data_IF_531593354153
#
_entry.id   IF_531593354153
#
_cell.length_a   1.000
_cell.length_b   1.000
_cell.length_c   1.000
_cell.angle_alpha   90.00
_cell.angle_beta   90.00
_cell.angle_gamma   90.00
#
_symmetry.space_group_name_H-M   'P 1'
#
loop_
_entity.id
_entity.type
_entity.pdbx_description
1 polymer ?
#
# COMPACT_ATOMS: atom_id res chain seq x y z
N UNK A 1 -8.83 -2.46 -8.18
CA UNK A 1 -8.72 -1.02 -8.95
C UNK A 1 -7.20 -1.46 -9.15
N UNK A 2 -6.39 -1.12 -11.05
CA UNK A 2 -5.57 -1.43 -11.28
C UNK A 2 -4.83 0.34 -11.32
N UNK A 3 -3.20 0.31 -11.25
CA UNK A 3 -2.44 1.28 -11.38
C UNK A 3 -0.88 0.81 -11.70
N UNK A 4 -0.45 2.08 -12.45
CA UNK A 4 1.04 1.89 -12.43
C UNK A 4 1.64 1.60 -11.17
N UNK A 5 2.62 1.21 -11.38
CA UNK A 5 3.10 0.66 -9.57
C UNK A 5 3.59 1.51 -8.94
N UNK A 6 4.31 2.81 -9.26
CA UNK A 6 4.32 3.88 -8.33
C UNK A 6 3.29 4.52 -8.09
N UNK A 7 2.22 4.64 -8.62
CA UNK A 7 0.96 5.41 -8.73
C UNK A 7 0.26 4.32 -7.59
N UNK A 8 0.27 3.02 -7.27
CA UNK A 8 -0.23 2.12 -6.38
C UNK A 8 0.24 2.16 -5.20
N UNK A 9 1.65 2.59 -4.78
CA UNK A 9 2.52 3.21 -4.05
C UNK A 9 1.94 4.27 -3.32
N UNK A 10 1.48 6.10 -4.28
CA UNK A 10 1.41 6.49 -3.74
C UNK A 10 0.09 6.30 -3.10
N UNK A 11 -1.23 5.76 -3.51
CA UNK A 11 -2.28 5.93 -3.09
C UNK A 11 -2.29 4.83 -1.42
N UNK A 12 -1.43 3.53 -1.54
CA UNK A 12 -1.30 3.39 0.03
C UNK A 12 -0.60 4.34 0.96
N UNK A 13 0.29 5.11 0.49
CA UNK A 13 0.89 6.48 1.15
C UNK A 13 -0.05 7.32 1.72
N UNK A 14 -0.82 7.14 0.62
CA UNK A 14 -2.60 8.37 1.11
C UNK A 14 -1.63 9.44 0.25
N UNK A 15 -1.01 9.73 -0.45
CA UNK A 15 -0.81 11.17 -1.40
C UNK A 15 -1.34 10.97 -2.53
N UNK A 16 -1.90 9.87 -2.87
CA UNK A 16 -2.87 9.42 -4.50
C UNK A 16 -4.18 9.12 -3.85
N UNK A 17 -5.05 10.41 -3.49
CA UNK A 17 -6.05 10.26 -3.39
C UNK A 17 -7.62 10.33 -4.53
N UNK A 18 -7.29 10.94 -5.40
CA UNK A 18 -8.33 11.11 -6.98
C UNK A 18 -7.80 10.11 -7.70
N UNK A 19 -8.76 9.65 -8.91
CA UNK A 19 -8.50 8.46 -10.39
C UNK A 19 -9.24 8.78 -10.59
N UNK A 20 -8.98 9.50 -11.86
CA UNK A 20 -10.09 9.20 -13.21
C UNK A 20 -9.68 8.40 -13.70
N UNK A 21 -10.79 8.23 -15.00
CA UNK A 21 -11.02 6.84 -15.89
C UNK A 21 -11.97 7.18 -16.87
N UNK A 22 -11.48 7.29 -18.11
CA UNK A 22 -12.86 7.40 -19.25
C UNK A 22 -13.66 6.60 -19.10
N UNK A 23 -14.77 7.23 -19.64
CA UNK A 23 -16.13 6.36 -19.79
C UNK A 23 -15.88 5.47 -20.89
N UNK A 24 -16.56 4.33 -21.06
CA UNK A 24 -15.96 3.02 -21.99
C UNK A 24 -17.67 3.34 -22.47
N UNK A 25 -17.71 3.11 -23.86
CA UNK A 25 -19.33 2.52 -24.44
C UNK A 25 -19.21 0.92 -24.45
N UNK A 26 -18.63 0.29 -24.22
CA UNK A 26 -18.87 -1.20 -23.76
C UNK A 26 -20.11 -1.22 -22.01
N UNK A 27 -20.64 -2.00 -22.25
CA UNK A 27 -21.98 -2.36 -20.90
C UNK A 27 -21.35 -3.36 -19.87
N UNK A 28 -20.37 -3.98 -21.08
CA UNK A 28 -19.70 -4.92 -19.40
C UNK A 28 -18.18 -4.22 -18.86
N UNK A 29 -17.95 -3.07 -19.19
CA UNK A 29 -16.40 -2.01 -18.99
C UNK A 29 -17.16 -1.78 -17.42
N UNK A 30 -16.42 -1.94 -16.53
CA UNK A 30 -16.37 -1.66 -15.10
C UNK A 30 -16.35 -0.01 -14.69
N UNK A 31 -16.12 0.28 -16.04
CA UNK A 31 -16.00 2.67 -16.66
C UNK A 31 -17.38 2.69 -17.33
N UNK A 32 -18.58 2.08 -17.54
CA UNK A 32 -19.44 1.94 -18.72
C UNK A 32 -19.88 3.21 -18.37
N UNK A 33 -20.09 4.08 -19.29
CA UNK A 33 -20.93 5.80 -19.39
C UNK A 33 -21.73 5.61 -18.62
N UNK A 34 -22.88 4.67 -18.84
CA UNK A 34 -23.88 4.53 -18.23
C UNK A 34 -24.14 3.74 -16.78
N UNK A 35 -23.27 3.10 -16.31
CA UNK A 35 -22.63 2.80 -14.69
C UNK A 35 -21.35 2.58 -14.48
N UNK A 36 -20.90 3.27 -12.91
CA UNK A 36 -19.91 2.99 -12.68
C UNK A 36 -19.78 1.79 -12.05
N UNK A 37 -18.68 0.72 -11.49
CA UNK A 37 -18.87 -0.35 -11.62
C UNK A 37 -18.46 -0.27 -9.82
N UNK A 38 -17.37 0.83 -9.34
CA UNK A 38 -17.17 1.33 -7.83
C UNK A 38 -18.51 1.89 -7.24
N UNK A 39 -18.74 1.92 -5.91
CA UNK A 39 -19.93 2.10 -5.42
C UNK A 39 -18.93 3.15 -4.22
N UNK A 40 -19.59 4.35 -3.63
CA UNK A 40 -19.50 4.78 -2.53
C UNK A 40 -19.35 4.05 -1.70
N UNK A 41 -18.56 4.44 -0.61
CA UNK A 41 -18.43 3.33 0.86
C UNK A 41 -16.88 1.60 0.38
N UNK A 42 -17.50 1.25 -1.08
CA UNK A 42 -17.02 -0.02 -1.71
C UNK A 42 -14.69 0.24 -1.27
N UNK A 43 -14.77 -0.85 -0.81
CA UNK A 43 -13.24 -1.11 -0.08
C UNK A 43 -13.14 -1.84 -1.95
N UNK A 44 -11.93 -1.08 -2.35
CA UNK A 44 -11.30 -1.90 -3.50
C UNK A 44 -10.24 -2.37 -3.35
N UNK A 45 -9.34 -3.15 -4.18
CA UNK A 45 -7.74 -3.47 -3.60
C UNK A 45 -7.43 -2.89 -4.70
N UNK A 46 -6.11 -2.72 -4.39
CA UNK A 46 -5.01 -1.68 -4.76
C UNK A 46 -4.13 -2.86 -5.87
N UNK A 47 -3.89 -2.91 -6.96
CA UNK A 47 -2.89 -4.05 -7.38
C UNK A 47 -1.95 -3.05 -8.42
N UNK A 48 -0.60 -3.36 -8.80
CA UNK A 48 0.25 -2.49 -8.97
C UNK A 48 0.49 -3.15 -10.55
N UNK A 49 -0.46 -3.73 -11.14
CA UNK A 49 -0.93 -4.10 -12.25
C UNK A 49 -1.39 -5.35 -12.96
N UNK A 50 -1.58 -5.60 -13.57
CA UNK A 50 -2.18 -6.76 -14.30
C UNK A 50 -1.48 -8.22 -14.02
N UNK A 51 -2.60 -8.94 -13.45
CA UNK A 51 -1.87 -10.10 -12.91
C UNK A 51 -1.04 -10.53 -11.78
N UNK A 52 -0.75 -9.00 -11.31
CA UNK A 52 0.61 -8.85 -9.67
C UNK A 52 -0.58 -9.14 -8.77
N UNK A 53 0.29 -9.33 -7.16
CA UNK A 53 -0.30 -8.93 -5.92
C UNK A 53 -0.92 -8.01 -5.77
N UNK A 54 -2.10 -7.80 -4.87
CA UNK A 54 -2.57 -7.03 -4.59
C UNK A 54 -1.59 -5.98 -3.20
N UNK A 55 -1.85 -4.77 -3.07
CA UNK A 55 -0.64 -4.23 -2.30
C UNK A 55 -1.21 -3.86 -1.19
N UNK A 56 -2.94 -3.86 -0.59
CA UNK A 56 -3.42 -3.37 -0.10
C UNK A 56 -5.14 -2.65 -0.18
N UNK A 57 -5.61 -2.13 0.06
CA UNK A 57 -7.37 -1.53 -0.12
C UNK A 57 -7.44 0.17 0.43
N UNK A 58 -8.59 0.25 -0.77
CA UNK A 58 -8.54 1.97 -0.68
C UNK A 58 -10.40 1.90 0.00
N UNK A 59 -10.50 2.47 0.48
CA UNK A 59 -12.28 3.06 0.40
C UNK A 59 -12.55 3.65 -0.62
N UNK A 60 -13.90 3.97 -1.27
CA UNK A 60 -14.22 4.89 -2.31
C UNK A 60 -14.86 5.84 -1.64
N UNK A 61 -14.57 6.72 -1.49
CA UNK A 61 -15.28 8.08 -0.82
C UNK A 61 -16.04 8.91 -1.74
N UNK A 62 -16.11 9.10 -2.87
CA UNK A 62 -16.91 9.74 -4.11
C UNK A 62 -16.61 9.68 -5.57
N UNK A 63 -17.85 9.22 -6.17
CA UNK A 63 -17.81 8.57 -7.19
C UNK A 63 -18.94 9.57 -8.09
N UNK A 64 -18.25 10.20 -9.33
CA UNK A 64 -18.55 11.67 -10.14
C UNK A 64 -18.34 11.51 -11.10
N UNK A 65 -19.58 11.54 -12.18
CA UNK A 65 -18.94 11.59 -13.91
C UNK A 65 -18.90 13.14 -14.15
N UNK A 66 -17.99 13.62 -14.82
CA UNK A 66 -17.79 15.23 -15.46
C UNK A 66 -17.22 14.94 -16.64
N UNK A 67 -16.77 16.28 -16.91
CA UNK A 67 -15.83 16.08 -17.89
C UNK A 67 -14.22 16.48 -17.81
N UNK A 68 -13.43 16.26 -18.39
CA UNK A 68 -12.16 15.75 -18.06
C UNK A 68 -11.63 16.78 -17.34
N UNK A 69 -12.09 18.03 -18.23
CA UNK A 69 -11.43 19.68 -18.04
C UNK A 69 -10.21 19.43 -18.14
N UNK A 70 -9.42 20.82 -17.54
CA UNK A 70 -7.73 20.84 -17.84
C UNK A 70 -7.89 21.17 -15.93
N UNK A 71 -6.59 20.46 -15.46
CA UNK A 71 -6.62 20.25 -13.95
C UNK A 71 -6.07 21.40 -13.71
N UNK A 72 -5.84 21.57 -12.49
CA UNK A 72 -4.65 22.46 -11.96
C UNK A 72 -3.78 21.82 -11.35
N UNK A 73 -2.77 21.75 -11.23
CA UNK A 73 -1.21 21.17 -10.37
C UNK A 73 -2.05 20.41 -9.09
N UNK A 74 -3.09 21.17 -8.56
CA UNK A 74 -3.71 20.87 -6.70
C UNK A 74 -4.55 20.05 -7.20
N UNK A 75 -5.10 19.90 -8.08
CA UNK A 75 -6.05 18.27 -8.58
C UNK A 75 -4.84 17.34 -9.45
N UNK A 76 -3.55 17.74 -10.16
CA UNK A 76 -2.66 16.82 -10.44
C UNK A 76 -1.83 16.09 -9.39
N UNK A 77 -1.40 16.71 -8.76
CA UNK A 77 -1.03 16.35 -7.27
C UNK A 77 -2.25 15.15 -6.55
N UNK A 78 -3.22 15.45 -6.38
CA UNK A 78 -4.17 14.51 -5.99
C UNK A 78 -4.65 13.21 -6.99
N UNK A 79 -4.13 13.62 -8.42
CA UNK A 79 -3.85 12.41 -9.19
C UNK A 79 -2.44 11.52 -9.07
N UNK A 80 -1.65 12.22 -8.36
CA UNK A 80 -0.17 11.09 -8.02
C UNK A 80 0.43 11.71 -9.05
N UNK A 81 0.50 13.35 -9.91
CA UNK A 81 1.05 13.52 -10.78
C UNK A 81 2.16 15.02 -10.20
N UNK A 82 3.35 15.42 -10.72
CA UNK A 82 3.80 16.59 -10.13
C UNK A 82 3.18 17.82 -10.49
N UNK A 83 2.64 17.83 -11.79
CA UNK A 83 1.74 19.22 -11.92
C UNK A 83 0.97 18.82 -13.20
N UNK A 84 0.10 19.36 -13.83
CA UNK A 84 -1.07 19.44 -14.45
C UNK A 84 -0.55 18.96 -16.12
N UNK A 85 0.60 19.06 -16.41
CA UNK A 85 1.39 18.90 -17.71
C UNK A 85 1.69 16.99 -17.12
N UNK A 86 2.06 16.86 -16.11
CA UNK A 86 2.53 15.65 -16.24
C UNK A 86 1.37 14.56 -16.91
N UNK A 87 -0.03 14.86 -16.17
CA UNK A 87 -1.42 14.35 -15.85
C UNK A 87 -1.76 14.42 -16.92
N UNK A 88 -1.91 15.34 -18.21
CA UNK A 88 -2.03 15.97 -18.92
C UNK A 88 -1.44 14.61 -20.20
N UNK A 89 -0.19 14.48 -20.03
CA UNK A 89 0.85 13.94 -21.15
C UNK A 89 0.62 12.41 -20.58
N UNK A 90 0.80 12.11 -19.47
CA UNK A 90 0.24 10.50 -19.30
C UNK A 90 -0.94 9.85 -19.36
N UNK A 91 -2.40 10.68 -19.26
CA UNK A 91 -3.52 10.40 -19.52
C UNK A 91 -3.46 10.24 -21.28
N UNK A 92 -2.93 11.25 -21.85
CA UNK A 92 -2.99 11.58 -23.29
C UNK A 92 -2.48 9.83 -23.90
N UNK A 93 -1.00 9.41 -23.10
CA UNK A 93 -0.44 8.30 -23.43
C UNK A 93 -1.17 6.74 -23.21
N UNK A 94 -2.28 6.72 -22.24
CA UNK A 94 -3.06 5.69 -21.77
C UNK A 94 -4.53 5.70 -22.57
N UNK A 95 -4.61 6.85 -22.96
CA UNK A 95 -5.98 7.11 -23.63
C UNK A 95 -5.75 7.03 -25.45
N UNK A 96 -4.53 7.48 -25.71
CA UNK A 96 -4.34 7.70 -27.39
C UNK A 96 -4.64 9.47 -27.51
N UNK A 97 -4.36 9.75 -26.61
CA UNK A 97 -5.21 11.41 -26.83
C UNK A 97 -5.55 12.03 -25.47
N UNK A 98 -5.36 13.73 -25.70
CA UNK A 98 -6.01 14.28 -24.27
C UNK A 98 -6.64 15.26 -24.89
N UNK A 99 -8.28 14.90 -24.17
CA UNK A 99 -9.74 15.48 -24.80
C UNK A 99 -10.17 16.38 -23.62
N UNK A 100 -10.25 17.42 -23.41
CA UNK A 100 -10.54 17.73 -22.20
C UNK A 100 -12.50 17.84 -22.20
N UNK A 101 -12.64 17.57 -23.15
CA UNK A 101 -14.54 17.18 -23.16
C UNK A 101 -14.69 16.04 -22.75
N UNK A 102 -13.89 14.54 -23.07
CA UNK A 102 -13.82 13.41 -22.44
C UNK A 102 -14.44 13.31 -21.10
N UNK A 103 -15.96 12.46 -21.09
CA UNK A 103 -16.38 11.68 -19.80
C UNK A 103 -15.71 11.02 -19.11
N UNK A 104 -15.42 11.15 -18.26
CA UNK A 104 -14.48 10.46 -16.98
C UNK A 104 -15.52 10.27 -15.70
N UNK A 105 -15.28 9.08 -14.98
CA UNK A 105 -15.22 8.85 -14.09
C UNK A 105 -14.52 9.38 -12.60
N UNK A 106 -14.35 10.11 -12.12
CA UNK A 106 -13.53 10.45 -11.41
C UNK A 106 -13.59 9.97 -9.86
N UNK A 107 -12.73 9.22 -9.33
CA UNK A 107 -13.43 8.42 -8.05
C UNK A 107 -11.87 9.20 -6.63
N UNK A 108 -12.78 9.59 -5.79
CA UNK A 108 -11.70 9.71 -4.23
C UNK A 108 -11.59 8.50 -3.64
N UNK A 109 -10.80 8.44 -3.34
CA UNK A 109 -9.90 6.88 -2.26
C UNK A 109 -9.35 7.50 -1.24
N UNK A 110 -9.04 7.13 -0.34
CA UNK A 110 -8.99 6.77 1.05
C UNK A 110 -8.27 5.39 1.02
N UNK A 111 -6.70 5.41 1.13
CA UNK A 111 -6.06 4.04 1.77
C UNK A 111 -6.96 3.89 2.88
N UNK A 112 -7.16 2.42 2.83
CA UNK A 112 -7.54 1.86 4.21
C UNK A 112 -6.20 1.77 4.96
N UNK A 113 -6.28 2.57 6.22
CA UNK A 113 -5.85 2.78 7.45
C UNK A 113 -5.84 2.06 7.99
N UNK A 114 -5.17 0.51 7.60
CA UNK A 114 -5.06 -0.79 8.78
C UNK A 114 -4.42 0.61 9.90
N UNK A 115 -5.93 0.48 10.96
CA UNK A 115 -4.97 0.85 12.30
C UNK A 115 -4.85 -0.49 12.24
N UNK A 116 -3.28 0.09 12.64
CA UNK A 116 -2.18 -0.68 13.74
C UNK A 116 -2.82 -0.90 14.77
N UNK A 117 -4.07 -1.23 14.99
CA UNK A 117 -4.74 -2.00 16.56
C UNK A 117 -3.68 -2.87 16.87
N UNK A 118 -2.76 -2.49 18.12
CA UNK A 118 -2.06 -2.71 18.79
C UNK A 118 -3.10 -4.17 19.22
N UNK A 119 -2.86 -5.30 18.23
CA UNK A 119 -3.16 -6.18 18.55
C UNK A 119 -3.17 -7.26 20.10
N UNK A 120 -4.31 -7.08 21.15
CA UNK A 120 -3.79 -7.53 22.17
C UNK A 120 -3.26 -8.83 22.74
N UNK A 121 -3.11 -9.71 21.42
CA UNK A 121 -2.19 -10.82 21.36
C UNK A 121 -1.18 -11.07 21.25
N UNK A 122 -0.18 -9.53 20.59
CA UNK A 122 0.60 -9.57 20.42
C UNK A 122 1.62 -9.14 21.70
N UNK A 123 2.24 -10.07 21.76
CA UNK A 123 3.19 -10.05 23.07
C UNK A 123 3.95 -8.83 23.27
N UNK A 124 3.40 -8.22 24.23
CA UNK A 124 4.40 -6.71 24.81
C UNK A 124 5.30 -7.50 25.26
N UNK A 125 6.77 -7.20 25.16
CA UNK A 125 8.11 -7.67 25.27
C UNK A 125 8.44 -6.16 26.14
N UNK A 126 7.64 -6.44 27.37
CA UNK A 126 8.61 -5.85 28.49
C UNK A 126 9.57 -6.40 28.85
N UNK A 127 10.93 -5.39 28.34
CA UNK A 127 12.14 -5.95 28.72
C UNK A 127 11.97 -5.24 30.47
N UNK A 128 12.33 -6.25 31.53
CA UNK A 128 12.55 -5.47 33.22
C UNK A 128 13.87 -5.35 32.71
N UNK A 129 14.71 -4.49 32.30
CA UNK A 129 15.98 -4.09 33.05
C UNK A 129 16.26 -4.42 34.17
N UNK A 130 16.67 -5.60 35.15
CA UNK A 130 17.20 -5.91 36.19
C UNK A 130 18.61 -5.31 36.42
N UNK A 131 18.82 -4.04 37.32
CA UNK A 131 19.85 -2.93 37.54
C UNK A 131 21.05 -3.86 38.01
N UNK A 132 21.01 -4.87 38.18
CA UNK A 132 22.52 -6.14 38.60
C UNK A 132 23.25 -7.12 37.77
N UNK A 133 23.23 -6.18 37.26
CA UNK A 133 24.88 -6.94 36.35
C UNK A 133 25.38 -6.36 35.04
N UNK A 134 26.77 -5.76 35.42
CA UNK A 134 27.03 -4.63 34.27
C UNK A 134 27.76 -5.44 32.77
N UNK A 135 27.29 -6.81 32.62
CA UNK A 135 28.22 -7.41 30.84
C UNK A 135 26.61 -8.63 31.14
N UNK A 136 25.86 -8.68 30.27
CA UNK A 136 24.95 -9.42 29.33
C UNK A 136 24.84 -9.13 28.13
N UNK A 137 25.82 -10.19 27.14
CA UNK A 137 25.26 -10.45 25.63
C UNK A 137 24.01 -10.74 25.39
N UNK A 138 23.34 -9.86 24.84
CA UNK A 138 21.56 -10.95 24.66
C UNK A 138 22.24 -11.50 23.38
N UNK A 139 22.14 -12.60 23.00
CA UNK A 139 22.40 -13.57 22.00
C UNK A 139 20.70 -13.64 21.33
N UNK A 140 20.38 -13.63 19.97
CA UNK A 140 19.38 -13.73 18.96
C UNK A 140 19.55 -14.97 18.51
N UNK A 141 19.30 -15.87 18.69
CA UNK A 141 19.12 -17.11 18.46
C UNK A 141 19.19 -17.69 17.45
N UNK A 142 18.02 -16.78 16.68
CA UNK A 142 17.20 -16.82 15.34
C UNK A 142 17.89 -16.07 14.48
N UNK A 143 18.74 -15.23 13.92
CA UNK A 143 19.32 -14.01 13.49
C UNK A 143 20.88 -13.77 13.48
N UNK A 144 20.99 -14.79 14.77
CA UNK A 144 22.72 -14.67 15.08
C UNK A 144 23.46 -13.18 15.05
N UNK A 145 22.13 -12.31 15.32
CA UNK A 145 23.06 -10.91 16.05
C UNK A 145 23.09 -10.59 17.25
N UNK A 146 24.93 -10.12 17.52
CA UNK A 146 25.16 -10.30 18.66
C UNK A 146 25.11 -8.32 19.15
N UNK A 147 24.37 -8.59 20.44
CA UNK A 147 24.73 -6.83 20.31
C UNK A 147 26.04 -6.87 21.47
N UNK A 148 26.76 -6.04 21.24
CA UNK A 148 28.09 -5.93 21.95
C UNK A 148 27.83 -5.15 22.77
N UNK A 149 28.34 -5.21 24.64
CA UNK A 149 28.01 -3.68 24.82
C UNK A 149 28.67 -3.09 24.89
N UNK A 150 28.30 -1.45 24.58
CA UNK A 150 28.33 -0.12 25.29
C UNK A 150 27.40 1.17 25.94
N UNK A 151 27.74 1.53 26.87
CA UNK A 151 26.55 2.45 27.50
C UNK A 151 25.45 3.36 26.84
N UNK A 152 24.56 2.69 26.12
CA UNK A 152 23.64 3.96 25.23
C UNK A 152 22.13 3.54 25.90
N UNK A 153 21.74 4.70 26.84
CA UNK A 153 20.22 4.77 26.92
C UNK A 153 19.73 4.80 25.95
N UNK A 154 19.27 3.64 25.30
CA UNK A 154 18.33 3.62 24.18
C UNK A 154 17.00 4.22 24.54
N UNK A 155 16.48 5.52 24.61
CA UNK A 155 15.10 5.79 23.94
C UNK A 155 14.19 5.17 22.87
N UNK A 156 13.16 5.24 23.57
CA UNK A 156 12.01 4.30 22.90
C UNK A 156 12.08 3.85 21.18
N UNK A 157 12.79 4.45 20.28
CA UNK A 157 12.72 4.92 19.00
C UNK A 157 13.31 3.93 18.31
N UNK A 158 14.75 3.07 18.70
CA UNK A 158 15.26 2.45 18.16
C UNK A 158 15.01 0.24 18.12
N UNK A 159 14.21 0.68 18.65
CA UNK A 159 13.37 -1.14 18.79
C UNK A 159 13.41 -1.28 16.92
N UNK A 160 14.18 -1.59 16.48
CA UNK A 160 14.23 -2.56 15.15
C UNK A 160 13.66 -3.53 15.43
N UNK A 161 12.13 -3.79 14.88
CA UNK A 161 11.53 -4.96 15.43
C UNK A 161 11.65 -6.13 14.17
N UNK A 162 12.67 -6.85 14.25
CA UNK A 162 12.52 -7.91 13.15
C UNK A 162 11.20 -8.63 13.03
N UNK A 163 10.40 -7.98 11.65
CA UNK A 163 9.33 -8.78 11.47
C UNK A 163 9.33 -9.53 10.29
N UNK A 164 10.08 -11.04 10.76
CA UNK A 164 9.16 -12.12 9.98
C UNK A 164 8.02 -12.60 10.13
N UNK A 165 7.00 -12.63 8.75
CA UNK A 165 5.82 -12.94 8.92
C UNK A 165 5.85 -14.90 9.08
N UNK A 166 4.39 -15.55 9.37
CA UNK A 166 5.02 -17.03 9.13
C UNK A 166 5.88 -17.71 8.55
N UNK A 167 6.57 -18.35 8.44
CA UNK A 167 7.53 -19.24 7.30
C UNK A 167 6.60 -20.47 7.73
N UNK A 168 6.07 -21.29 6.53
CA UNK A 168 5.57 -22.46 6.03
C UNK A 168 6.50 -23.48 6.56
N UNK A 169 6.13 -24.51 7.32
CA UNK A 169 6.77 -25.97 7.16
C UNK A 169 7.89 -26.46 6.89
N UNK A 170 8.40 -26.92 8.54
CA UNK A 170 9.67 -27.41 8.53
C UNK A 170 9.64 -29.42 8.54
N UNK A 171 9.77 -29.71 6.96
CA UNK A 171 9.12 -31.17 6.66
C UNK A 171 10.85 -31.85 7.75
N UNK A 172 10.12 -32.75 8.09
CA UNK A 172 11.38 -33.92 8.95
C UNK A 172 11.48 -34.86 7.84
N UNK A 173 13.21 -34.56 7.86
CA UNK A 173 13.83 -35.92 7.08
C UNK A 173 14.30 -36.79 8.22
N UNK A 174 13.42 -37.85 8.39
CA UNK A 174 13.81 -39.08 8.98
C UNK A 174 15.24 -39.60 8.03
N UNK A 175 16.35 -40.14 8.92
CA UNK A 175 17.25 -40.68 8.08
C UNK A 175 17.08 -42.42 8.74
N UNK A 176 16.18 -43.23 7.88
CA UNK A 176 16.33 -44.70 8.04
C UNK A 176 17.88 -45.47 7.82
N UNK A 177 17.95 -45.87 8.83
CA UNK A 177 19.22 -47.18 8.28
C UNK A 177 19.31 -48.23 7.57
N UNK A 178 20.02 -48.83 6.67
CA UNK A 178 20.31 -49.67 5.96
C UNK A 178 20.42 -50.97 6.85
N UNK A 179 19.92 -52.23 6.85
CA UNK A 179 20.10 -53.73 7.32
C UNK A 179 19.56 -54.48 5.97
#
# INVERSE_FOLDING_TARGET
MIFRPELATMVMAGEKTVTRRACSDNPRSPWYRGKCGVRVEQLVTVQPGRGRPNIGRAQVITVDRERLGHLDDAEARREGFPDAAAFEATFAELNGGYDPTLLVWRVVLAAERHELGADPATPRFTFRTSSDSPSQTVWCHHCGWVAAGGHRTFERADVHVCSLGPRAGLERHETGETR
#
